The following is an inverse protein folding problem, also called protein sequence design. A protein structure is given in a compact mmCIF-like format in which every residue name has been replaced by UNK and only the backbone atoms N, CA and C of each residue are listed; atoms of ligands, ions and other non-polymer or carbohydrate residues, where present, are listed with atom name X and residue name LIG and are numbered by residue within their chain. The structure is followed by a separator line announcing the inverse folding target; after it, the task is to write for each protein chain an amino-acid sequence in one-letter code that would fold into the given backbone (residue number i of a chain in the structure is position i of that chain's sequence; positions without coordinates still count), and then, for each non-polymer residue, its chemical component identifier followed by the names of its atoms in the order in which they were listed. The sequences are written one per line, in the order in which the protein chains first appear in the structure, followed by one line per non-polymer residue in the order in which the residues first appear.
data_IF_474576038304
#
_entry.id   IF_474576038304
#
_cell.length_a   1.000
_cell.length_b   1.000
_cell.length_c   1.000
_cell.angle_alpha   90.00
_cell.angle_beta   90.00
_cell.angle_gamma   90.00
#
_symmetry.space_group_name_H-M   'P 1'
#
loop_
_entity.id
_entity.type
_entity.pdbx_description
1 polymer ?
#
# COMPACT_ATOMS: atom_id res chain seq x y z
N UNK A 1 -4.19 3.31 -7.32
CA UNK A 1 -5.15 2.21 -7.34
C UNK A 1 -6.36 2.74 -6.53
N UNK A 2 -7.16 2.87 -7.20
CA UNK A 2 -8.26 4.21 -6.90
C UNK A 2 -9.22 3.04 -5.33
N UNK A 3 -8.48 3.64 -4.10
CA UNK A 3 -8.73 2.76 -2.65
C UNK A 3 -9.51 3.58 -1.61
N UNK A 4 -11.00 3.17 -1.88
CA UNK A 4 -12.39 3.78 -1.43
C UNK A 4 -12.45 2.64 -0.26
N UNK A 5 -12.12 1.31 0.13
CA UNK A 5 -11.85 0.69 1.01
C UNK A 5 -10.53 0.05 2.15
N UNK A 6 -10.76 0.76 3.11
CA UNK A 6 -9.47 0.09 4.26
C UNK A 6 -8.73 -1.12 4.19
N UNK A 7 -9.67 -1.89 3.55
CA UNK A 7 -8.87 -2.92 3.40
C UNK A 7 -7.70 -3.44 2.41
N UNK A 8 -8.02 -2.70 1.26
CA UNK A 8 -6.89 -2.86 0.72
C UNK A 8 -5.09 -2.89 0.53
N UNK A 9 -5.17 -1.74 1.04
CA UNK A 9 -3.91 -1.94 1.69
C UNK A 9 -2.87 -2.77 2.48
N UNK A 10 -3.37 -3.56 3.08
CA UNK A 10 -3.48 -4.51 4.41
C UNK A 10 -2.99 -5.48 3.26
N UNK A 11 -3.88 -5.67 2.06
CA UNK A 11 -3.90 -6.77 1.31
C UNK A 11 -2.74 -6.64 0.53
N UNK A 12 -2.52 -5.63 0.10
CA UNK A 12 -0.92 -5.09 -0.83
C UNK A 12 0.07 -5.19 0.44
N UNK A 13 -0.13 -4.93 1.49
CA UNK A 13 1.20 -5.03 2.48
C UNK A 13 1.61 -6.79 3.00
N UNK A 14 0.41 -7.48 3.20
CA UNK A 14 0.57 -9.00 3.26
C UNK A 14 1.55 -9.58 2.10
N UNK A 15 0.78 -9.41 0.86
CA UNK A 15 1.49 -9.44 -0.53
C UNK A 15 3.18 -9.53 -0.32
N UNK A 16 3.57 -8.31 -0.70
CA UNK A 16 4.64 -7.82 -0.35
C UNK A 16 5.35 -8.63 0.36
N UNK A 17 4.75 -8.92 1.82
CA UNK A 17 5.38 -9.44 2.33
C UNK A 17 5.80 -11.31 2.32
N UNK A 18 4.79 -12.01 1.55
CA UNK A 18 4.37 -13.32 1.11
C UNK A 18 5.79 -13.57 -0.08
N UNK A 19 5.96 -12.25 -0.55
CA UNK A 19 7.13 -12.28 -1.03
C UNK A 19 8.73 -12.18 -0.35
N UNK A 20 8.83 -12.36 0.79
CA UNK A 20 9.33 -12.25 1.36
C UNK A 20 10.26 -10.96 1.98
N UNK A 21 9.67 -9.72 1.17
CA UNK A 21 9.99 -8.23 1.11
C UNK A 21 9.43 -7.66 2.62
N UNK A 22 10.62 -6.69 2.92
CA UNK A 22 10.26 -5.69 4.35
C UNK A 22 9.91 -4.77 3.73
N UNK A 23 8.21 -4.34 3.95
CA UNK A 23 8.01 -2.67 3.88
C UNK A 23 9.21 -1.80 4.70
N UNK A 24 9.74 -0.81 4.38
CA UNK A 24 10.61 -0.01 4.74
C UNK A 24 9.89 1.21 5.72
N UNK A 25 8.50 1.44 4.52
CA UNK A 25 7.84 2.74 4.31
C UNK A 25 6.43 2.60 3.43
N UNK A 26 5.54 2.56 4.22
CA UNK A 26 4.33 2.90 3.59
C UNK A 26 3.47 4.43 3.68
N UNK A 27 3.32 4.89 2.30
CA UNK A 27 2.41 6.27 2.22
C UNK A 27 1.01 6.04 1.87
N UNK A 28 0.29 6.37 2.67
CA UNK A 28 -1.33 6.70 1.81
C UNK A 28 -1.02 8.56 1.40
N UNK A 29 -1.79 8.49 0.53
CA UNK A 29 -2.41 10.32 -0.36
C UNK A 29 -3.38 9.98 -0.83
N UNK A 30 -4.50 10.86 -0.49
CA UNK A 30 -5.75 11.18 -1.40
C UNK A 30 -5.32 12.55 -2.21
N UNK A 31 -5.37 12.07 -3.68
CA UNK A 31 -4.92 13.50 -4.18
C UNK A 31 -5.68 13.30 -5.38
N UNK A 32 -6.71 14.25 -5.18
CA UNK A 32 -7.81 14.51 -6.52
C UNK A 32 -9.01 13.54 -6.57
N UNK A 33 -9.49 13.26 -5.32
CA UNK A 33 -10.88 12.29 -4.96
C UNK A 33 -9.89 10.59 -5.10
N UNK A 34 -8.66 10.39 -5.17
CA UNK A 34 -8.25 9.13 -5.59
C UNK A 34 -6.77 9.02 -4.30
N UNK A 35 -7.06 7.65 -3.96
CA UNK A 35 -5.97 7.03 -3.17
C UNK A 35 -4.89 6.37 -3.70
N UNK A 36 -3.70 7.12 -3.30
CA UNK A 36 -2.09 6.47 -3.91
C UNK A 36 -1.46 6.11 -2.74
N UNK A 37 -1.40 4.52 -3.00
CA UNK A 37 -0.40 4.09 -1.84
C UNK A 37 1.26 4.03 -2.37
N UNK A 38 2.05 4.28 -1.96
CA UNK A 38 3.46 3.88 -1.84
C UNK A 38 4.18 3.18 -0.93
N UNK A 39 5.06 2.14 -1.82
CA UNK A 39 6.00 1.56 -0.70
C UNK A 39 7.29 1.44 -0.89
N UNK A 40 7.43 1.66 -0.01
CA UNK A 40 9.46 1.39 -0.10
C UNK A 40 9.94 0.21 0.45
N UNK A 41 10.40 -0.76 0.27
CA UNK A 41 10.39 -2.36 0.48
C UNK A 41 12.19 -2.54 -0.19
N UNK A 42 12.22 -3.54 0.62
CA UNK A 42 13.88 -4.32 0.77
C UNK A 42 13.79 -6.15 0.22
#
# INVERSE_FOLDING_TARGET
MLCEERGFFLEIADIIRGFGLTILKGVMEARNGKIWAHFIVE
#
